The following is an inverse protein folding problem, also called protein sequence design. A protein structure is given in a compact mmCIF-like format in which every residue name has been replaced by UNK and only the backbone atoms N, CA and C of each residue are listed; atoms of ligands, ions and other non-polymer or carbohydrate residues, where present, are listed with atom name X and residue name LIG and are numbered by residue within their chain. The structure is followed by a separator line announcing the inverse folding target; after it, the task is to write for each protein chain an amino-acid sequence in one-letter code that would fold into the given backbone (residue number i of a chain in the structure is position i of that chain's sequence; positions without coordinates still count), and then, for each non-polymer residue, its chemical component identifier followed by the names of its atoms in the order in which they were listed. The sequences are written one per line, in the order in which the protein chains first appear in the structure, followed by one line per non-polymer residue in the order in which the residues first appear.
data_IF_543313112068
#
_entry.id   IF_543313112068
#
_cell.length_a   1.000
_cell.length_b   1.000
_cell.length_c   1.000
_cell.angle_alpha   90.00
_cell.angle_beta   90.00
_cell.angle_gamma   90.00
#
_symmetry.space_group_name_H-M   'P 1'
#
loop_
_entity.id
_entity.type
_entity.pdbx_description
1 polymer ?
#
# COMPACT_ATOMS: atom_id res chain seq x y z
N UNK A 1 -28.17 5.98 34.00
CA UNK A 1 -28.79 5.25 32.53
C UNK A 1 -27.18 5.48 31.38
N UNK A 2 -26.37 6.44 31.67
CA UNK A 2 -25.32 7.13 30.53
C UNK A 2 -24.47 6.03 31.37
N UNK A 3 -24.44 5.71 32.36
CA UNK A 3 -23.04 4.94 32.85
C UNK A 3 -23.00 3.39 32.60
N UNK A 4 -24.17 3.24 32.33
CA UNK A 4 -24.02 1.67 32.09
C UNK A 4 -23.97 1.39 30.42
N UNK A 5 -24.77 2.42 29.84
CA UNK A 5 -24.38 2.59 28.11
C UNK A 5 -22.88 2.38 27.92
N UNK A 6 -21.79 3.35 28.92
CA UNK A 6 -20.32 3.20 28.87
C UNK A 6 -19.95 1.97 29.01
N UNK A 7 -20.25 1.28 29.73
CA UNK A 7 -20.07 0.03 30.88
C UNK A 7 -20.19 -1.25 29.70
N UNK A 8 -21.35 -0.84 28.85
CA UNK A 8 -21.51 -2.17 28.09
C UNK A 8 -20.93 -1.75 26.91
N UNK A 9 -20.54 -0.77 26.21
CA UNK A 9 -19.47 -0.58 25.22
C UNK A 9 -18.16 -0.91 25.46
N UNK A 10 -18.01 -0.96 26.46
CA UNK A 10 -16.26 -0.83 26.96
C UNK A 10 -16.58 -2.70 27.42
N UNK A 11 -17.34 -3.36 27.30
CA UNK A 11 -17.62 -4.85 27.78
C UNK A 11 -17.48 -5.46 25.94
N UNK A 12 -18.61 -4.96 25.00
CA UNK A 12 -18.74 -5.47 23.89
C UNK A 12 -17.13 -5.24 23.39
N UNK A 13 -16.58 -4.04 23.15
CA UNK A 13 -15.29 -3.63 22.92
C UNK A 13 -14.07 -4.75 23.70
N UNK A 14 -14.09 -5.18 24.69
CA UNK A 14 -13.27 -6.27 25.42
C UNK A 14 -13.89 -7.55 24.61
N UNK A 15 -14.74 -7.86 24.20
CA UNK A 15 -14.92 -9.52 23.29
C UNK A 15 -14.67 -9.23 22.26
N UNK A 16 -14.47 -8.19 21.52
CA UNK A 16 -13.39 -8.30 20.07
C UNK A 16 -12.49 -9.35 20.40
N UNK A 17 -11.48 -10.12 19.27
CA UNK A 17 -11.09 -11.00 19.24
C UNK A 17 -9.48 -10.32 19.99
N UNK A 18 -9.50 -11.10 20.48
CA UNK A 18 -7.54 -10.64 21.06
C UNK A 18 -6.79 -10.06 20.12
N UNK A 19 -6.55 -8.52 19.98
CA UNK A 19 -5.69 -8.34 18.79
C UNK A 19 -6.43 -6.47 17.88
N UNK A 20 -7.61 -7.12 17.00
CA UNK A 20 -7.94 -5.96 16.54
C UNK A 20 -9.08 -5.16 16.95
N UNK A 21 -8.73 -3.76 16.74
CA UNK A 21 -9.68 -2.85 16.39
C UNK A 21 -10.13 -2.25 14.84
N UNK A 22 -11.42 -2.19 14.42
CA UNK A 22 -11.73 -1.72 13.61
C UNK A 22 -11.93 -0.10 14.13
N UNK A 23 -11.41 1.02 12.62
CA UNK A 23 -11.33 2.13 12.85
C UNK A 23 -11.75 2.90 11.66
N UNK A 24 -12.87 3.59 11.70
CA UNK A 24 -13.43 4.62 11.13
C UNK A 24 -12.52 5.95 10.62
N UNK A 25 -11.61 6.27 9.48
CA UNK A 25 -10.67 6.56 9.30
C UNK A 25 -11.06 8.62 9.25
N UNK A 26 -12.48 8.62 8.58
CA UNK A 26 -13.18 9.90 8.37
C UNK A 26 -14.69 10.15 9.12
N UNK A 27 -14.74 11.15 8.89
CA UNK A 27 -16.30 11.89 8.58
C UNK A 27 -17.15 11.19 7.93
N UNK A 28 -17.11 11.08 6.45
CA UNK A 28 -18.12 10.31 5.97
C UNK A 28 -18.75 9.11 6.27
N UNK A 29 -17.35 8.06 6.54
CA UNK A 29 -17.88 6.78 6.75
C UNK A 29 -18.30 6.42 8.50
N UNK A 30 -17.98 7.48 9.79
CA UNK A 30 -18.49 7.56 10.71
C UNK A 30 -20.14 7.59 10.47
N UNK A 31 -20.25 8.77 9.36
CA UNK A 31 -22.21 9.54 9.15
C UNK A 31 -22.39 8.06 8.31
N UNK A 32 -21.78 7.66 7.68
CA UNK A 32 -22.43 6.03 7.05
C UNK A 32 -22.99 5.12 8.47
N UNK A 33 -22.22 4.96 9.10
CA UNK A 33 -22.30 3.76 10.60
C UNK A 33 -23.46 4.81 11.70
N UNK A 34 -23.66 6.06 11.29
CA UNK A 34 -24.44 7.10 12.22
C UNK A 34 -25.78 6.33 11.85
N UNK A 35 -26.20 5.53 10.93
CA UNK A 35 -27.54 4.88 9.99
C UNK A 35 -27.86 3.76 11.71
N UNK A 36 -27.32 2.92 11.94
CA UNK A 36 -27.33 1.96 12.99
C UNK A 36 -27.45 2.70 14.09
N UNK A 37 -28.91 2.04 14.60
CA UNK A 37 -29.15 2.69 16.08
C UNK A 37 -27.97 2.18 16.98
N UNK A 38 -27.79 0.91 17.33
CA UNK A 38 -26.50 0.36 17.76
C UNK A 38 -25.16 1.57 18.13
N UNK A 39 -24.54 2.21 17.30
CA UNK A 39 -23.81 3.10 16.97
C UNK A 39 -23.84 4.33 17.38
N UNK A 40 -23.43 4.28 18.86
CA UNK A 40 -23.80 5.33 19.56
C UNK A 40 -22.88 6.58 20.11
N UNK A 41 -22.15 7.20 19.31
CA UNK A 41 -21.26 7.53 19.19
C UNK A 41 -21.56 8.84 18.73
N UNK A 42 -21.17 10.31 19.23
CA UNK A 42 -21.81 11.87 18.68
C UNK A 42 -21.14 12.07 17.90
N UNK A 43 -19.73 12.09 17.61
CA UNK A 43 -19.05 12.94 16.50
C UNK A 43 -17.80 12.24 16.74
N UNK A 44 -17.34 12.26 15.18
CA UNK A 44 -16.16 11.84 14.91
C UNK A 44 -14.78 12.04 15.87
N UNK A 45 -14.98 13.19 15.98
CA UNK A 45 -13.64 13.56 16.81
C UNK A 45 -13.44 13.06 18.16
N UNK A 46 -14.92 13.14 18.65
CA UNK A 46 -15.34 12.57 19.84
C UNK A 46 -15.06 10.78 20.20
N UNK A 47 -15.42 10.06 18.87
CA UNK A 47 -14.93 8.75 18.64
C UNK A 47 -13.76 8.34 18.19
N UNK A 48 -12.70 9.11 17.74
CA UNK A 48 -11.23 8.85 17.43
C UNK A 48 -10.57 8.92 19.11
N UNK A 49 -10.81 9.82 19.84
CA UNK A 49 -10.47 10.28 21.19
C UNK A 49 -11.08 8.74 21.91
N UNK A 50 -12.30 8.41 22.07
CA UNK A 50 -12.47 7.05 22.61
C UNK A 50 -11.69 6.13 22.59
N UNK A 51 -11.42 5.95 21.09
CA UNK A 51 -11.10 4.97 20.47
C UNK A 51 -9.09 5.02 21.00
N UNK A 52 -8.78 6.28 20.77
CA UNK A 52 -7.46 6.07 21.43
C UNK A 52 -7.23 5.80 22.73
N UNK A 53 -8.16 6.18 23.48
CA UNK A 53 -8.10 6.27 25.18
C UNK A 53 -8.23 4.71 25.22
N UNK A 54 -8.99 3.79 24.44
CA UNK A 54 -8.92 2.37 24.44
C UNK A 54 -7.35 1.98 24.02
N UNK A 55 -6.94 1.95 22.95
CA UNK A 55 -5.84 1.85 22.37
C UNK A 55 -4.44 1.90 23.22
N UNK A 56 -4.15 3.21 24.01
CA UNK A 56 -3.34 3.81 25.34
C UNK A 56 -3.65 2.37 26.37
N UNK A 57 -4.76 2.15 26.68
CA UNK A 57 -5.40 1.22 27.84
C UNK A 57 -4.88 0.11 27.69
N UNK A 58 -5.24 -0.53 26.35
CA UNK A 58 -4.55 -1.95 25.86
C UNK A 58 -3.34 -1.80 25.93
N UNK A 59 -2.52 -0.99 24.90
CA UNK A 59 -0.82 -0.74 25.01
C UNK A 59 -0.24 -0.97 26.42
N UNK A 60 -0.91 -0.35 27.53
CA UNK A 60 -0.48 -0.46 28.72
C UNK A 60 -0.77 -1.78 29.50
N UNK A 61 -1.51 -2.42 29.38
CA UNK A 61 -1.65 -3.85 29.70
C UNK A 61 -0.77 -4.70 28.87
N UNK A 62 -0.06 -4.67 28.16
CA UNK A 62 0.58 -5.34 27.16
C UNK A 62 0.11 -6.11 26.24
N UNK A 63 -0.71 -5.76 25.88
CA UNK A 63 -2.04 -6.29 25.08
C UNK A 63 -1.16 -5.44 23.81
N UNK A 64 -0.58 -6.94 22.60
CA UNK A 64 -0.74 -6.21 21.27
C UNK A 64 -2.14 -6.78 20.38
N UNK A 65 -2.26 -5.17 19.88
CA UNK A 65 -3.48 -4.06 19.32
C UNK A 65 -2.86 -4.16 18.06
N UNK A 66 -3.91 -4.69 17.07
CA UNK A 66 -4.09 -4.27 15.63
C UNK A 66 -4.80 -3.18 15.27
N UNK A 67 -4.92 -2.66 14.80
CA UNK A 67 -5.82 -1.43 14.08
C UNK A 67 -6.17 -1.73 12.76
N UNK A 68 -7.47 -1.76 12.05
CA UNK A 68 -7.60 -2.05 10.63
C UNK A 68 -8.77 -1.26 10.07
N UNK A 69 -8.66 -0.72 9.13
CA UNK A 69 -10.02 0.11 8.53
C UNK A 69 -10.59 -0.27 8.13
N UNK A 70 -11.92 0.37 9.29
CA UNK A 70 -13.30 -0.30 9.17
C UNK A 70 -14.21 0.58 7.70
N UNK A 71 -14.55 0.07 6.52
CA UNK A 71 -15.37 0.65 5.45
C UNK A 71 -16.94 0.11 6.35
N UNK A 72 -17.65 1.20 6.15
CA UNK A 72 -19.01 1.00 6.54
C UNK A 72 -20.00 0.52 5.04
N UNK A 73 -19.25 0.80 3.78
CA UNK A 73 -19.84 0.24 2.47
C UNK A 73 -19.61 -1.80 2.51
N UNK A 74 -18.27 -2.00 2.56
CA UNK A 74 -17.76 -3.47 2.83
C UNK A 74 -18.48 -3.99 3.88
N UNK A 75 -18.84 -3.60 5.06
CA UNK A 75 -19.71 -3.88 6.20
C UNK A 75 -20.64 -3.88 5.96
N UNK A 76 -21.61 -3.22 5.21
CA UNK A 76 -23.28 -3.70 4.61
C UNK A 76 -23.24 -5.21 3.59
N UNK A 77 -22.38 -4.86 2.71
CA UNK A 77 -22.22 -6.22 1.73
C UNK A 77 -21.67 -7.19 2.58
N UNK A 78 -20.77 -7.75 3.61
CA UNK A 78 -20.77 -8.59 4.24
C UNK A 78 -21.72 -8.85 5.06
N UNK A 79 -22.44 -8.05 5.79
CA UNK A 79 -24.13 -8.29 6.46
C UNK A 79 -24.78 -9.14 5.69
N UNK A 80 -24.92 -8.42 4.38
CA UNK A 80 -25.43 -8.97 3.40
C UNK A 80 -25.18 -10.61 2.98
N UNK A 81 -24.28 -10.77 2.66
CA UNK A 81 -23.56 -12.09 2.32
C UNK A 81 -23.67 -12.99 2.84
N UNK A 82 -23.44 -12.73 4.22
CA UNK A 82 -23.76 -13.82 6.11
C UNK A 82 -24.86 -13.85 6.42
N UNK A 83 -25.74 -12.87 5.64
CA UNK A 83 -27.36 -12.89 6.62
C UNK A 83 -26.97 -12.67 7.74
N UNK A 84 -26.34 -11.75 8.28
CA UNK A 84 -26.09 -11.08 9.86
C UNK A 84 -27.03 -9.28 9.42
N UNK A 85 -27.74 -9.30 11.23
CA UNK A 85 -28.00 -8.06 11.58
C UNK A 85 -27.16 -6.70 11.73
N UNK A 86 -26.77 -5.84 10.53
CA UNK A 86 -25.71 -4.97 10.52
C UNK A 86 -26.05 -3.73 11.86
N UNK A 87 -27.08 -3.35 12.37
CA UNK A 87 -27.48 -3.00 13.59
C UNK A 87 -27.14 -3.47 15.14
N UNK A 88 -26.58 -4.63 14.77
CA UNK A 88 -26.02 -5.17 16.36
C UNK A 88 -24.47 -5.32 16.44
N UNK A 89 -24.10 -4.43 17.51
CA UNK A 89 -22.78 -4.83 17.79
C UNK A 89 -21.83 -6.45 17.36
N UNK A 90 -22.48 -7.33 17.35
CA UNK A 90 -21.73 -8.73 17.55
C UNK A 90 -21.47 -8.68 16.07
N UNK A 91 -22.33 -8.03 14.83
CA UNK A 91 -22.01 -8.17 13.57
C UNK A 91 -20.92 -7.36 13.32
N UNK A 92 -20.81 -6.29 13.95
CA UNK A 92 -19.52 -5.27 13.58
C UNK A 92 -18.34 -6.31 14.83
N UNK A 93 -18.70 -6.70 15.42
CA UNK A 93 -17.14 -7.88 15.96
C UNK A 93 -16.90 -8.54 15.34
N UNK A 94 -17.59 -9.45 14.40
CA UNK A 94 -17.57 -10.28 13.44
C UNK A 94 -17.27 -10.06 11.96
N UNK A 95 -17.34 -8.84 11.74
CA UNK A 95 -16.37 -7.58 10.29
C UNK A 95 -15.01 -7.71 11.03
N UNK A 96 -15.22 -7.03 12.26
CA UNK A 96 -13.97 -6.52 12.53
C UNK A 96 -12.88 -8.17 12.73
N UNK A 97 -13.37 -9.16 13.06
CA UNK A 97 -12.65 -10.49 13.23
C UNK A 97 -12.12 -10.85 11.20
N UNK A 98 -12.93 -10.35 10.48
CA UNK A 98 -12.68 -10.36 9.28
C UNK A 98 -11.45 -9.58 8.79
N UNK A 99 -11.80 -8.57 8.73
CA UNK A 99 -10.49 -7.32 8.95
C UNK A 99 -9.61 -7.78 9.22
N UNK A 100 -8.88 -8.39 10.36
CA UNK A 100 -7.54 -8.96 11.13
C UNK A 100 -7.08 -10.15 10.07
N UNK A 101 -7.81 -10.86 9.40
CA UNK A 101 -7.32 -11.44 8.55
C UNK A 101 -7.24 -11.07 7.14
N UNK A 102 -7.87 -9.96 6.19
CA UNK A 102 -8.09 -9.75 5.05
C UNK A 102 -8.06 -8.22 4.79
N UNK A 103 -8.19 -7.46 5.81
CA UNK A 103 -8.32 -6.08 5.67
C UNK A 103 -6.82 -5.27 5.97
N UNK A 104 -6.74 -3.89 5.45
CA UNK A 104 -5.70 -2.81 5.97
C UNK A 104 -5.68 -3.12 6.85
N UNK A 105 -4.27 -3.36 7.96
CA UNK A 105 -4.16 -3.59 8.73
C UNK A 105 -2.92 -2.64 9.72
N UNK A 106 -2.52 -2.38 10.33
CA UNK A 106 -1.44 -2.16 11.37
C UNK A 106 -1.42 -2.16 12.66
N UNK A 107 -0.29 -2.57 13.32
CA UNK A 107 0.10 -2.92 14.53
C UNK A 107 -0.06 -1.08 15.16
N UNK A 108 -0.77 -1.30 16.49
CA UNK A 108 -0.91 -0.22 17.32
C UNK A 108 0.67 -0.09 18.24
N UNK A 109 1.44 0.45 18.05
CA UNK A 109 2.88 0.21 19.29
C UNK A 109 2.75 2.07 20.05
N UNK A 110 1.68 2.26 20.04
CA UNK A 110 1.57 3.54 21.34
C UNK A 110 1.51 4.96 21.00
N UNK A 111 1.33 5.17 19.26
CA UNK A 111 1.87 6.38 18.78
C UNK A 111 0.11 6.53 18.85
N UNK A 112 0.36 8.41 18.15
CA UNK A 112 -1.09 9.05 18.54
C UNK A 112 -1.82 8.48 17.20
N UNK A 113 -3.61 8.92 17.33
CA UNK A 113 -4.01 8.21 15.81
C UNK A 113 -4.07 9.82 15.04
N UNK A 114 -3.53 10.29 15.18
CA UNK A 114 -3.09 11.66 13.89
C UNK A 114 -2.08 10.98 13.26
N UNK A 115 -1.29 10.27 13.68
CA UNK A 115 0.36 9.96 13.10
C UNK A 115 -0.07 8.22 12.19
N UNK A 116 -1.43 7.40 12.83
CA UNK A 116 -2.12 5.86 12.90
C UNK A 116 -2.74 6.31 11.42
N UNK A 117 -3.57 7.16 12.19
CA UNK A 117 -5.17 7.34 10.50
C UNK A 117 -3.93 7.19 9.36
N UNK A 118 -3.04 8.62 8.83
CA UNK A 118 -2.58 8.40 7.45
C UNK A 118 -2.19 7.53 7.27
N UNK A 119 -0.82 6.67 7.99
CA UNK A 119 -0.34 5.49 7.76
C UNK A 119 -1.56 4.41 7.66
N UNK A 120 -2.58 4.02 7.83
CA UNK A 120 -3.50 2.96 7.60
C UNK A 120 -4.42 3.36 6.32
N UNK A 121 -4.73 4.68 6.23
CA UNK A 121 -5.08 5.09 4.65
C UNK A 121 -4.42 4.58 3.77
N UNK A 122 -3.11 5.39 4.40
CA UNK A 122 -1.84 4.77 2.77
C UNK A 122 -2.00 3.16 2.77
N UNK A 123 -2.10 2.40 3.51
CA UNK A 123 -1.67 0.97 3.79
C UNK A 123 -3.49 0.42 3.18
N UNK A 124 -4.18 1.11 3.45
CA UNK A 124 -5.69 0.23 2.18
C UNK A 124 -5.74 1.03 0.65
N UNK A 125 -4.93 1.78 0.82
CA UNK A 125 -4.81 2.48 -0.62
C UNK A 125 -3.22 1.47 -1.50
N UNK A 126 -2.77 1.02 -0.73
CA UNK A 126 -1.67 0.15 -1.01
C UNK A 126 -2.42 -0.87 -1.65
N UNK A 127 -3.18 -2.02 -0.35
CA UNK A 127 -3.95 -3.23 -0.91
C UNK A 127 -4.85 -3.42 -1.67
N UNK A 128 -5.44 -2.16 -1.57
CA UNK A 128 -7.16 -1.52 -2.96
C UNK A 128 -6.21 -1.44 -4.67
N UNK A 129 -4.53 -1.13 -4.48
CA UNK A 129 -3.95 -0.90 -5.58
C UNK A 129 -3.50 -2.40 -5.81
N UNK A 130 -3.06 -3.09 -5.00
CA UNK A 130 -2.43 -4.57 -5.09
C UNK A 130 -3.47 -5.45 -5.83
N UNK A 131 -4.96 -5.33 -5.21
CA UNK A 131 -5.47 -6.43 -5.27
C UNK A 131 -6.10 -6.02 -7.07
N UNK A 132 -6.45 -4.44 -7.27
CA UNK A 132 -6.94 -4.42 -8.70
C UNK A 132 -5.59 -4.94 -9.29
N UNK A 133 -4.92 -4.51 -9.15
CA UNK A 133 -3.74 -5.10 -10.25
C UNK A 133 -3.70 -6.66 -10.19
N UNK A 134 -3.77 -6.93 -9.38
CA UNK A 134 -3.38 -8.56 -8.99
C UNK A 134 -4.66 -9.17 -10.22
N UNK A 135 -5.98 -8.51 -10.21
CA UNK A 135 -6.82 -9.03 -10.74
C UNK A 135 -6.76 -8.85 -12.37
N UNK A 136 -6.18 -7.58 -12.82
CA UNK A 136 -6.31 -7.20 -13.99
C UNK A 136 -5.33 -8.19 -15.10
N UNK A 137 -4.03 -8.88 -14.27
CA UNK A 137 -3.14 -9.75 -14.34
C UNK A 137 -3.81 -11.22 -14.60
N UNK A 138 -4.55 -11.54 -14.02
CA UNK A 138 -5.14 -12.28 -13.71
C UNK A 138 -6.20 -12.87 -14.80
N UNK A 139 -7.23 -11.35 -15.66
CA UNK A 139 -7.84 -11.30 -16.65
C UNK A 139 -6.54 -11.79 -18.15
N UNK A 140 -5.31 -11.58 -18.01
CA UNK A 140 -5.18 -11.29 -19.43
C UNK A 140 -5.10 -13.30 -20.14
N UNK A 141 -5.08 -13.68 -19.08
CA UNK A 141 -4.91 -15.63 -19.45
C UNK A 141 -3.83 -16.04 -20.05
N UNK A 142 -3.86 -17.43 -20.93
CA UNK A 142 -2.89 -17.86 -21.38
C UNK A 142 -2.36 -17.05 -22.81
N UNK A 143 -1.60 -17.69 -23.49
CA UNK A 143 -1.02 -16.78 -24.62
C UNK A 143 -1.41 -18.00 -25.65
N UNK A 144 -2.44 -17.54 -26.73
CA UNK A 144 -2.53 -18.16 -27.67
C UNK A 144 -2.05 -18.92 -28.67
N UNK A 145 -0.40 -18.83 -28.76
CA UNK A 145 0.16 -19.61 -29.65
C UNK A 145 1.39 -20.57 -28.76
N UNK A 146 1.42 -20.27 -27.35
CA UNK A 146 2.45 -21.45 -26.77
C UNK A 146 1.58 -21.68 -25.37
N UNK A 147 0.44 -21.01 -25.04
CA UNK A 147 0.05 -21.48 -23.60
C UNK A 147 0.41 -20.94 -22.80
N UNK A 148 1.01 -20.07 -22.65
CA UNK A 148 2.39 -19.65 -21.55
C UNK A 148 1.42 -18.25 -20.62
N UNK A 149 1.09 -18.68 -19.38
CA UNK A 149 -0.26 -17.32 -18.38
C UNK A 149 0.97 -16.65 -18.58
N UNK A 150 -0.02 -15.30 -19.76
CA UNK A 150 0.60 -13.92 -19.83
C UNK A 150 0.84 -13.43 -18.32
N UNK A 151 -0.13 -13.14 -16.88
CA UNK A 151 0.11 -12.37 -16.24
C UNK A 151 1.34 -13.14 -15.08
N UNK A 152 1.27 -14.19 -15.14
CA UNK A 152 2.43 -15.07 -14.36
C UNK A 152 3.92 -14.96 -15.15
N UNK A 153 4.05 -14.57 -16.11
CA UNK A 153 5.48 -14.07 -17.08
C UNK A 153 5.75 -13.09 -16.84
N UNK A 154 4.91 -12.41 -16.88
CA UNK A 154 5.06 -10.62 -16.79
C UNK A 154 5.82 -10.31 -15.14
N UNK A 155 4.91 -10.86 -14.42
CA UNK A 155 4.73 -10.77 -13.04
C UNK A 155 6.47 -11.54 -12.20
N UNK A 156 7.07 -12.83 -13.26
CA UNK A 156 7.96 -13.41 -13.04
C UNK A 156 9.29 -12.25 -13.50
N UNK A 157 9.09 -11.60 -14.78
CA UNK A 157 9.88 -10.67 -15.44
C UNK A 157 9.90 -9.56 -14.41
N UNK A 158 8.93 -8.62 -13.85
CA UNK A 158 9.02 -7.78 -12.68
C UNK A 158 9.94 -8.03 -11.57
N UNK A 159 9.76 -9.01 -11.25
CA UNK A 159 10.81 -9.75 -10.40
C UNK A 159 11.96 -9.57 -10.59
N UNK A 160 12.06 -10.09 -11.43
CA UNK A 160 13.66 -10.40 -12.06
C UNK A 160 14.58 -8.82 -12.36
N UNK A 161 13.56 -7.85 -12.77
CA UNK A 161 13.87 -6.35 -12.67
C UNK A 161 14.11 -5.86 -11.72
N UNK A 162 13.18 -6.16 -10.67
CA UNK A 162 13.37 -5.61 -9.11
C UNK A 162 14.79 -6.24 -8.73
N UNK A 163 14.81 -7.40 -8.47
CA UNK A 163 16.39 -8.01 -8.22
C UNK A 163 17.13 -7.44 -8.47
N UNK A 164 17.28 -7.09 -10.39
CA UNK A 164 18.44 -6.32 -11.14
C UNK A 164 18.70 -5.04 -10.13
N UNK A 165 17.52 -4.14 -10.54
CA UNK A 165 17.45 -2.89 -9.58
C UNK A 165 18.05 -2.85 -8.30
N UNK A 166 18.00 -3.74 -7.04
CA UNK A 166 18.56 -3.80 -6.30
C UNK A 166 20.03 -3.90 -6.00
N UNK A 167 20.17 -5.13 -6.68
CA UNK A 167 21.43 -5.92 -7.05
C UNK A 167 22.37 -4.61 -7.28
N UNK A 168 22.10 -3.52 -8.16
CA UNK A 168 23.18 -2.54 -8.86
C UNK A 168 23.28 -0.98 -7.90
N UNK A 169 22.08 -1.40 -6.89
CA UNK A 169 21.98 -0.31 -6.47
C UNK A 169 23.23 -0.18 -4.94
N UNK A 170 23.59 1.54 -4.81
CA UNK A 170 24.51 1.80 -4.37
C UNK A 170 24.17 1.32 -2.19
N UNK A 171 25.19 1.02 -1.99
CA UNK A 171 24.57 0.96 -0.31
C UNK A 171 24.01 2.20 0.05
N UNK A 172 23.14 1.87 1.52
CA UNK A 172 22.33 2.89 1.58
C UNK A 172 20.73 2.22 1.87
N UNK A 173 19.79 3.50 1.87
CA UNK A 173 18.01 3.31 2.43
C UNK A 173 17.87 3.84 0.44
N UNK A 174 17.11 2.62 0.41
CA UNK A 174 16.56 2.86 -1.23
C UNK A 174 14.35 2.91 -0.82
N UNK A 175 14.44 4.44 -1.51
CA UNK A 175 12.88 4.29 -1.89
C UNK A 175 12.78 4.65 -3.60
N UNK A 176 11.96 3.57 -4.04
CA UNK A 176 11.59 3.15 -5.05
C UNK A 176 9.86 3.65 -5.61
N UNK A 177 9.65 4.08 -6.71
CA UNK A 177 8.50 4.44 -6.99
C UNK A 177 8.20 3.97 -8.36
N UNK A 178 6.87 3.20 -8.04
CA UNK A 178 6.55 2.64 -9.79
C UNK A 178 5.48 3.11 -10.27
N UNK A 179 5.70 3.79 -11.11
CA UNK A 179 3.98 4.75 -11.82
C UNK A 179 3.75 4.28 -13.35
N UNK A 180 2.47 3.29 -13.48
CA UNK A 180 1.91 2.98 -14.52
C UNK A 180 0.91 3.71 -15.33
N UNK A 181 1.10 4.09 -16.11
CA UNK A 181 -0.46 4.58 -16.56
C UNK A 181 -1.36 3.55 -17.10
N UNK A 182 -2.72 3.56 -16.54
CA UNK A 182 -3.63 2.67 -16.16
C UNK A 182 -5.16 3.28 -16.84
N UNK A 183 -5.78 2.38 -17.13
CA UNK A 183 -7.53 2.56 -17.26
C UNK A 183 -8.40 2.38 -16.28
N UNK A 184 -8.93 3.33 -15.14
CA UNK A 184 -9.11 4.67 -15.49
C UNK A 184 -8.17 5.46 -14.34
N UNK A 185 -7.35 5.18 -14.17
CA UNK A 185 -6.12 5.51 -13.54
C UNK A 185 -5.15 5.67 -13.63
N UNK A 186 -4.11 6.28 -13.21
CA UNK A 186 -2.32 5.91 -12.65
C UNK A 186 -2.22 4.84 -11.47
N UNK A 187 -1.79 3.86 -11.62
CA UNK A 187 -1.40 2.96 -10.44
C UNK A 187 0.13 3.51 -10.04
N UNK A 188 0.20 3.88 -8.68
CA UNK A 188 1.11 3.99 -7.98
C UNK A 188 2.09 3.20 -7.03
N UNK A 189 3.19 2.35 -7.07
CA UNK A 189 3.64 1.55 -5.71
C UNK A 189 4.86 1.88 -5.40
N UNK A 190 5.04 1.86 -3.90
CA UNK A 190 6.00 2.74 -3.13
C UNK A 190 6.98 1.19 -2.65
N UNK A 191 8.13 1.12 -2.46
CA UNK A 191 9.26 0.05 -2.21
C UNK A 191 10.32 0.45 -1.18
N UNK A 192 10.29 0.46 -0.33
CA UNK A 192 11.47 0.81 0.74
C UNK A 192 12.28 -0.11 0.55
N UNK A 193 13.62 -0.05 0.54
CA UNK A 193 14.73 -1.37 1.19
C UNK A 193 16.07 -0.35 1.89
N UNK A 194 16.19 -1.47 3.12
CA UNK A 194 17.20 -0.67 3.66
C UNK A 194 18.16 -1.75 3.59
N UNK A 195 19.74 -1.40 3.78
CA UNK A 195 20.69 -2.58 3.76
C UNK A 195 20.95 -2.60 4.98
N UNK A 196 21.36 -3.74 5.34
CA UNK A 196 21.15 -4.64 6.90
C UNK A 196 22.43 -4.26 7.68
N UNK A 197 22.97 -4.24 8.75
CA UNK A 197 24.37 -4.71 9.83
C UNK A 197 25.00 -5.50 8.65
N UNK A 198 24.96 -6.63 7.73
CA UNK A 198 25.61 -7.64 7.88
C UNK A 198 25.41 -7.29 5.68
N UNK A 199 24.85 -6.27 5.25
CA UNK A 199 24.82 -5.77 3.96
C UNK A 199 23.56 -6.44 2.88
N UNK A 200 22.80 -7.09 3.67
CA UNK A 200 21.53 -7.95 3.32
C UNK A 200 20.91 -6.76 2.76
N UNK A 201 20.13 -6.74 1.99
CA UNK A 201 18.67 -6.09 1.24
C UNK A 201 17.36 -6.30 2.11
N UNK A 202 16.93 -5.57 3.14
CA UNK A 202 15.77 -5.62 3.70
C UNK A 202 14.66 -5.30 2.80
N UNK A 203 13.54 -6.14 2.70
CA UNK A 203 12.45 -5.49 2.35
C UNK A 203 11.34 -5.64 3.12
N UNK A 204 10.42 -4.86 2.74
CA UNK A 204 8.58 -5.18 3.19
C UNK A 204 8.36 -6.53 2.07
N UNK A 205 7.88 -7.47 2.56
CA UNK A 205 7.09 -7.99 1.39
C UNK A 205 6.12 -7.89 1.07
N UNK A 206 5.34 -7.48 1.85
CA UNK A 206 3.91 -6.73 1.17
C UNK A 206 3.98 -5.57 0.08
N UNK A 207 4.83 -4.70 0.71
CA UNK A 207 5.53 -3.39 -0.34
C UNK A 207 6.23 -4.13 -1.71
N UNK A 208 6.77 -5.34 -1.75
CA UNK A 208 7.63 -5.72 -2.58
C UNK A 208 6.52 -6.45 -3.59
N UNK A 209 5.98 -7.42 -2.74
CA UNK A 209 4.50 -8.21 -3.59
C UNK A 209 3.70 -6.89 -4.83
N UNK A 210 3.31 -5.54 -3.97
CA UNK A 210 2.50 -5.37 -4.90
C UNK A 210 3.67 -4.21 -5.88
N UNK A 211 4.37 -3.62 -5.43
CA UNK A 211 5.34 -2.76 -6.40
C UNK A 211 5.58 -3.46 -8.13
N UNK A 212 6.12 -5.14 -7.34
CA UNK A 212 6.12 -6.05 -8.33
C UNK A 212 5.28 -6.60 -9.44
N UNK A 213 3.86 -6.60 -8.78
CA UNK A 213 2.30 -6.94 -9.53
C UNK A 213 1.90 -5.53 -9.86
N UNK A 214 2.11 -4.35 -9.88
CA UNK A 214 2.29 -2.83 -10.49
C UNK A 214 3.23 -2.95 -11.89
N UNK A 215 4.44 -3.25 -11.45
CA UNK A 215 5.73 -3.45 -12.82
C UNK A 215 4.68 -4.13 -13.81
N UNK A 216 4.40 -5.80 -12.80
CA UNK A 216 4.22 -6.39 -14.23
C UNK A 216 2.81 -6.33 -14.83
N UNK A 217 2.08 -5.62 -14.07
CA UNK A 217 1.02 -4.96 -14.85
C UNK A 217 1.17 -4.16 -16.35
N UNK A 218 2.24 -3.27 -15.70
CA UNK A 218 2.58 -2.12 -16.65
C UNK A 218 3.58 -3.24 -18.12
N UNK A 219 4.18 -4.22 -17.56
CA UNK A 219 5.05 -5.01 -18.95
C UNK A 219 3.87 -5.68 -19.71
N UNK A 220 3.10 -6.50 -19.04
CA UNK A 220 2.15 -7.02 -19.71
C UNK A 220 1.26 -6.21 -20.43
N UNK A 221 0.53 -5.32 -20.34
CA UNK A 221 -0.01 -4.39 -21.16
C UNK A 221 0.93 -3.48 -21.76
N UNK A 222 2.11 -3.64 -22.06
CA UNK A 222 2.85 -2.79 -22.47
C UNK A 222 2.35 -1.15 -21.84
N UNK A 223 2.06 -0.85 -21.36
CA UNK A 223 1.64 0.78 -20.18
C UNK A 223 2.70 1.24 -20.49
N UNK A 224 2.62 2.55 -20.69
CA UNK A 224 3.64 3.98 -20.51
C UNK A 224 3.67 3.53 -19.20
N UNK A 225 4.80 4.03 -18.29
CA UNK A 225 5.39 4.00 -17.10
C UNK A 225 5.98 4.56 -16.66
N UNK A 226 6.84 4.29 -15.85
CA UNK A 226 8.18 4.46 -15.44
C UNK A 226 8.87 4.40 -13.46
N UNK A 227 9.82 3.75 -13.10
CA UNK A 227 10.30 3.85 -11.79
C UNK A 227 11.42 4.42 -11.70
N UNK A 228 11.42 5.18 -10.69
CA UNK A 228 12.22 5.53 -9.81
C UNK A 228 13.29 5.50 -8.61
N UNK A 229 14.46 5.59 -8.27
CA UNK A 229 14.93 4.93 -7.43
C UNK A 229 15.30 6.48 -6.36
N UNK A 230 15.38 6.76 -4.93
CA UNK A 230 16.36 7.43 -4.20
C UNK A 230 16.83 6.55 -3.35
N UNK A 231 18.43 6.57 -3.42
CA UNK A 231 19.30 6.26 -2.40
C UNK A 231 19.84 7.03 -1.47
N UNK A 232 19.45 6.82 -0.24
CA UNK A 232 19.61 7.77 0.63
C UNK A 232 20.91 7.22 1.10
N UNK A 233 22.31 7.78 1.49
CA UNK A 233 23.26 7.11 2.33
C UNK A 233 23.64 8.41 3.81
N UNK A 234 23.72 7.99 5.14
CA UNK A 234 24.76 8.67 5.73
C UNK A 234 26.22 9.78 5.63
N UNK A 235 26.06 11.47 5.50
CA UNK A 235 26.98 11.99 5.30
C UNK A 235 27.14 12.06 3.26
N UNK A 236 26.60 11.47 2.71
CA UNK A 236 26.76 12.17 1.24
C UNK A 236 24.94 12.49 0.67
N UNK A 237 25.63 12.96 -0.14
CA UNK A 237 24.23 13.60 -1.38
C UNK A 237 23.21 12.67 -1.46
N UNK A 238 22.25 13.11 -1.51
CA UNK A 238 21.23 11.26 -2.39
C UNK A 238 21.24 11.62 -3.81
N UNK A 239 20.96 10.37 -4.12
CA UNK A 239 21.00 10.12 -5.96
C UNK A 239 19.62 9.55 -6.26
N UNK A 240 19.23 10.33 -7.09
CA UNK A 240 18.33 9.35 -7.76
C UNK A 240 18.38 9.12 -9.14
N UNK A 241 17.58 8.05 -9.37
CA UNK A 241 17.79 6.98 -10.90
C UNK A 241 16.20 6.53 -11.17
N UNK A 242 16.36 6.60 -12.51
CA UNK A 242 15.09 6.63 -13.58
C UNK A 242 15.64 5.99 -14.74
N UNK A 243 13.84 5.28 -14.72
CA UNK A 243 14.32 4.10 -15.87
C UNK A 243 12.48 4.77 -16.73
N UNK A 244 12.49 4.46 -17.49
CA UNK A 244 10.62 4.49 -18.10
C UNK A 244 10.77 2.66 -18.77
N UNK A 245 9.68 2.59 -18.29
CA UNK A 245 8.84 1.27 -18.94
C UNK A 245 8.18 1.16 -20.35
N UNK A 246 9.32 0.03 -21.30
CA UNK A 246 9.08 0.08 -22.92
C UNK A 246 9.17 -1.63 -22.99
N UNK A 247 8.32 -1.91 -23.81
CA UNK A 247 8.16 -3.05 -24.48
C UNK A 247 8.15 -3.48 -23.00
N UNK A 248 8.59 -5.05 -22.80
CA UNK A 248 8.99 -5.95 -21.74
C UNK A 248 10.06 -5.09 -20.45
N UNK A 249 11.00 -4.15 -21.07
CA UNK A 249 11.93 -4.14 -20.15
C UNK A 249 12.07 -2.73 -19.52
N UNK A 250 13.39 -2.11 -18.86
CA UNK A 250 13.48 -0.82 -18.63
C UNK A 250 14.41 -0.43 -19.69
N UNK A 251 14.04 0.93 -19.86
CA UNK A 251 15.30 1.41 -20.26
C UNK A 251 16.11 3.20 -19.57
N UNK A 252 17.18 2.93 -19.29
CA UNK A 252 17.47 4.14 -18.24
C UNK A 252 17.24 5.79 -18.77
N UNK A 253 16.65 6.00 -17.90
CA UNK A 253 16.38 7.86 -17.83
C UNK A 253 17.77 8.27 -17.87
N UNK A 254 18.38 9.69 -18.62
CA UNK A 254 19.11 10.30 -18.20
C UNK A 254 18.98 11.87 -17.26
N UNK A 255 20.06 12.19 -17.01
CA UNK A 255 20.06 13.07 -15.20
C UNK A 255 19.03 13.73 -15.48
N UNK A 256 18.90 14.30 -16.95
CA UNK A 256 18.02 15.76 -17.59
C UNK A 256 16.74 14.92 -17.40
N UNK A 257 16.48 14.10 -17.76
CA UNK A 257 15.05 13.15 -17.61
C UNK A 257 14.48 13.05 -16.03
N UNK A 258 15.49 12.73 -15.33
CA UNK A 258 15.03 12.46 -14.04
C UNK A 258 14.75 13.96 -13.45
N UNK A 259 15.74 14.78 -13.33
CA UNK A 259 15.68 16.08 -13.00
C UNK A 259 14.06 16.85 -13.56
N UNK A 260 14.00 16.85 -14.94
CA UNK A 260 12.48 17.36 -15.49
C UNK A 260 11.11 16.57 -14.66
N UNK A 261 11.78 15.63 -14.90
CA UNK A 261 10.25 14.77 -14.03
C UNK A 261 10.41 15.43 -12.10
N UNK A 262 11.05 15.23 -11.76
CA UNK A 262 11.56 15.73 -10.27
C UNK A 262 11.07 17.31 -10.15
N UNK A 263 11.37 18.02 -11.42
CA UNK A 263 10.79 19.45 -11.19
C UNK A 263 9.54 19.83 -11.61
N UNK A 264 8.67 18.73 -11.89
CA UNK A 264 7.57 18.79 -12.12
C UNK A 264 6.54 18.07 -11.30
N UNK A 265 5.23 19.09 -11.49
CA UNK A 265 3.93 18.90 -10.00
C UNK A 265 3.14 17.70 -10.34
N UNK A 266 3.09 16.63 -9.85
CA UNK A 266 2.64 15.65 -10.52
C UNK A 266 0.52 15.71 -10.80
N UNK A 267 -0.09 16.54 -10.00
CA UNK A 267 -1.61 17.24 -10.40
C UNK A 267 -1.35 17.89 -11.23
N UNK A 268 -0.52 19.02 -11.68
CA UNK A 268 -0.93 20.23 -12.11
C UNK A 268 -0.02 20.08 -13.38
N UNK A 269 1.26 19.61 -13.17
CA UNK A 269 2.20 19.32 -14.32
C UNK A 269 3.43 20.90 -14.21
N UNK A 270 2.98 21.64 -12.85
CA UNK A 270 3.76 22.98 -12.98
C UNK A 270 4.78 22.95 -12.65
N UNK A 271 6.45 23.69 -12.86
CA UNK A 271 7.76 23.66 -12.29
C UNK A 271 7.37 24.02 -10.88
N UNK A 272 8.21 22.97 -10.36
CA UNK A 272 8.77 23.23 -8.80
C UNK A 272 10.11 23.11 -8.56
N UNK A 273 10.28 24.10 -7.86
CA UNK A 273 11.87 24.50 -7.72
C UNK A 273 12.83 23.00 -7.45
N UNK A 274 13.67 22.68 -7.38
CA UNK A 274 14.60 21.47 -7.64
C UNK A 274 14.95 21.18 -5.99
N UNK A 275 14.81 20.17 -5.60
CA UNK A 275 15.38 19.71 -4.05
C UNK A 275 16.80 20.16 -4.03
N UNK A 276 17.34 20.89 -2.86
CA UNK A 276 18.33 20.81 -2.27
C UNK A 276 19.26 19.73 -2.25
N UNK A 277 19.93 19.13 -2.51
CA UNK A 277 21.17 17.93 -1.64
C UNK A 277 21.00 16.67 -2.57
N UNK A 278 20.47 16.61 -3.40
CA UNK A 278 19.94 15.79 -4.65
C UNK A 278 20.76 15.44 -5.91
N UNK A 279 21.72 14.25 -6.38
CA UNK A 279 22.22 14.27 -7.73
C UNK A 279 21.17 13.63 -7.99
N UNK A 280 20.89 13.58 -9.47
CA UNK A 280 19.86 13.58 -10.65
C UNK A 280 21.05 12.08 -11.40
N UNK A 281 20.91 11.37 -11.36
CA UNK A 281 22.32 10.37 -12.17
C UNK A 281 21.53 9.61 -13.25
N UNK A 282 22.30 9.21 -14.40
CA UNK A 282 21.85 7.99 -15.29
C UNK A 282 22.40 6.75 -14.34
N UNK A 283 21.04 5.78 -14.15
CA UNK A 283 20.97 4.08 -13.39
C UNK A 283 22.21 3.44 -14.11
N UNK A 284 22.94 2.64 -13.20
CA UNK A 284 23.52 1.71 -13.24
C UNK A 284 23.12 0.73 -14.60
N UNK A 285 23.65 0.13 -15.62
CA UNK A 285 23.30 -0.66 -16.49
C UNK A 285 22.88 -2.09 -15.50
N UNK A 286 21.80 -2.78 -15.77
CA UNK A 286 20.34 -3.43 -15.25
C UNK A 286 20.85 -4.54 -16.06
N UNK A 287 22.22 -5.07 -17.11
CA UNK A 287 23.05 -5.76 -17.59
C UNK A 287 21.33 -6.82 -18.62
N UNK A 288 21.96 -7.77 -19.27
CA UNK A 288 21.55 -7.87 -20.34
C UNK A 288 20.12 -8.64 -19.64
N UNK A 289 18.95 -8.52 -20.25
CA UNK A 289 17.77 -9.18 -19.78
C UNK A 289 17.80 -10.48 -20.21
N UNK A 290 17.77 -10.89 -19.34
CA UNK A 290 18.19 -12.77 -19.16
C UNK A 290 17.04 -12.86 -20.27
N UNK A 291 17.73 -13.57 -21.58
CA UNK A 291 17.03 -14.41 -22.97
C UNK A 291 15.65 -14.81 -22.85
N UNK A 292 14.91 -14.35 -22.00
CA UNK A 292 13.09 -14.97 -21.76
C UNK A 292 12.91 -15.04 -23.82
N UNK A 293 12.48 -15.35 -24.34
CA UNK A 293 12.28 -15.57 -25.69
C UNK A 293 11.31 -14.33 -26.16
N UNK A 294 12.15 -13.49 -26.83
CA UNK A 294 10.97 -12.45 -26.97
C UNK A 294 9.49 -12.80 -28.06
N UNK A 295 8.86 -12.77 -27.43
CA UNK A 295 7.14 -13.19 -28.47
C UNK A 295 7.09 -12.41 -29.17
N UNK A 296 7.62 -12.91 -30.42
CA UNK A 296 7.38 -12.24 -31.78
C UNK A 296 5.74 -12.64 -31.75
N UNK A 297 4.64 -11.50 -31.85
CA UNK A 297 3.24 -12.04 -32.29
C UNK A 297 3.38 -11.78 -34.11
#
# INVERSE_FOLDING_TARGET
MAHTAHQTMRRALRREIAGTIGLLTDEHDFRAMRRYRSFTFADHATYLKQVEDLLKTRASQGGHTTVALFDPLEYAEFCEATGLNPDIPSSRTRFTAELANTGPALPYEGQPLTDLVPALVDEAVRQATWEYATTLLARLGACGSCGEDLGRAAFTRASHLLVQILDTARPGTHHLVCSITSTPETLVAVLHSDENAGGAVQLDEAEALEFTTVLALGIANQSPGGLVMRTTAQGTTDRIYGWRLRGDGLEPLTAGEVFDAYCTDVDSGDLISPESDVDYCVPPDLGPEGQTLRHSH
#
